data_IF_661965727477
#
_entry.id   IF_661965727477
#
_cell.length_a   1.000
_cell.length_b   1.000
_cell.length_c   1.000
_cell.angle_alpha   90.00
_cell.angle_beta   90.00
_cell.angle_gamma   90.00
#
_symmetry.space_group_name_H-M   'P 1'
#
loop_
_entity.id
_entity.type
_entity.pdbx_description
1 polymer ?
#
# COMPACT_ATOMS: atom_id res chain seq x y z
N UNK A 1 54.18 -21.85 -64.40
CA UNK A 1 53.78 -22.65 -62.47
C UNK A 1 54.04 -20.94 -62.03
N UNK A 2 52.87 -21.34 -61.33
CA UNK A 2 52.97 -20.38 -60.00
C UNK A 2 52.50 -18.73 -59.32
N UNK A 3 51.70 -18.02 -59.57
CA UNK A 3 51.27 -17.64 -58.50
C UNK A 3 51.97 -17.33 -57.21
N UNK A 4 51.74 -16.43 -56.35
CA UNK A 4 51.69 -15.82 -55.09
C UNK A 4 51.29 -14.18 -54.86
N UNK A 5 50.56 -13.20 -54.69
CA UNK A 5 49.57 -13.33 -53.54
C UNK A 5 49.86 -12.08 -52.71
N UNK A 6 49.06 -11.18 -52.87
CA UNK A 6 49.27 -9.94 -51.75
C UNK A 6 48.31 -10.70 -50.82
N UNK A 7 49.96 -9.86 -49.51
CA UNK A 7 49.26 -10.34 -48.12
C UNK A 7 50.12 -9.12 -47.60
N UNK A 8 49.97 -7.94 -47.23
CA UNK A 8 50.18 -7.12 -45.75
C UNK A 8 49.41 -5.93 -46.04
N UNK A 9 48.30 -6.20 -44.86
CA UNK A 9 47.23 -4.85 -44.62
C UNK A 9 46.62 -5.22 -43.76
N UNK A 10 47.01 -6.24 -42.53
CA UNK A 10 46.16 -7.04 -41.40
C UNK A 10 45.23 -6.40 -40.40
N UNK A 11 46.35 -5.79 -39.57
CA UNK A 11 45.89 -5.38 -37.97
C UNK A 11 45.71 -4.01 -37.54
N UNK A 12 46.23 -2.80 -38.49
CA UNK A 12 45.88 -1.26 -38.44
C UNK A 12 44.11 -1.19 -38.97
N UNK A 13 43.71 -1.37 -39.76
CA UNK A 13 41.99 -1.36 -39.81
C UNK A 13 41.57 -1.62 -38.93
N UNK A 14 42.02 -2.81 -38.13
CA UNK A 14 40.85 -3.72 -37.28
C UNK A 14 41.15 -2.43 -36.10
N UNK A 15 42.31 -1.87 -35.43
CA UNK A 15 41.98 -1.33 -33.67
C UNK A 15 41.34 0.04 -34.33
N UNK A 16 42.02 0.71 -35.73
CA UNK A 16 40.52 2.11 -36.07
C UNK A 16 39.27 1.72 -36.11
N UNK A 17 38.47 0.67 -36.64
CA UNK A 17 37.49 0.17 -36.06
C UNK A 17 36.79 0.17 -35.06
N UNK A 18 37.79 0.04 -33.73
CA UNK A 18 36.94 -0.66 -32.63
C UNK A 18 36.95 1.14 -31.83
N UNK A 19 38.16 1.82 -32.48
CA UNK A 19 38.03 3.06 -31.64
C UNK A 19 36.82 4.16 -32.23
N UNK A 20 36.52 3.71 -33.10
CA UNK A 20 35.29 4.70 -33.78
C UNK A 20 34.50 3.67 -33.54
N UNK A 21 34.20 2.58 -32.85
CA UNK A 21 33.06 2.39 -32.04
C UNK A 21 32.74 2.72 -30.72
N UNK A 22 33.55 2.71 -30.04
CA UNK A 22 33.85 3.19 -28.76
C UNK A 22 33.72 4.52 -28.90
N UNK A 23 33.65 4.77 -29.25
CA UNK A 23 33.32 6.89 -29.45
C UNK A 23 32.18 7.20 -29.59
N UNK A 24 31.60 6.22 -30.96
CA UNK A 24 30.17 6.08 -31.07
C UNK A 24 29.41 5.67 -29.42
N UNK A 25 29.60 4.82 -28.91
CA UNK A 25 29.10 4.54 -27.68
C UNK A 25 29.41 5.44 -26.52
N UNK A 26 30.42 5.94 -26.30
CA UNK A 26 30.46 7.10 -25.21
C UNK A 26 30.06 8.58 -25.93
N UNK A 27 29.54 8.86 -27.17
CA UNK A 27 28.79 10.15 -27.81
C UNK A 27 26.89 9.72 -27.94
N UNK A 28 26.51 8.63 -27.41
CA UNK A 28 25.06 7.77 -27.27
C UNK A 28 24.68 8.00 -25.97
N UNK A 29 25.47 7.89 -24.31
CA UNK A 29 25.36 8.23 -23.12
C UNK A 29 24.67 10.09 -23.00
N UNK A 30 25.16 10.49 -24.10
CA UNK A 30 24.51 12.12 -23.65
C UNK A 30 23.00 12.59 -24.33
N UNK A 31 22.27 11.55 -23.80
CA UNK A 31 20.81 11.66 -23.91
C UNK A 31 20.16 12.42 -22.29
N UNK A 32 20.35 13.40 -22.42
CA UNK A 32 19.74 14.09 -21.24
C UNK A 32 18.75 13.88 -20.75
N UNK A 33 19.03 12.83 -19.47
CA UNK A 33 17.84 12.92 -18.60
C UNK A 33 17.70 14.20 -17.74
N UNK A 34 16.02 14.66 -18.39
CA UNK A 34 15.20 15.86 -18.49
C UNK A 34 14.86 15.42 -16.53
N UNK A 35 15.69 15.69 -15.96
CA UNK A 35 14.56 15.81 -14.69
C UNK A 35 12.92 16.00 -14.82
N UNK A 36 11.93 14.97 -14.31
CA UNK A 36 10.76 15.05 -14.50
C UNK A 36 10.53 16.22 -13.49
N UNK A 37 9.82 17.27 -14.03
CA UNK A 37 9.27 18.67 -13.19
C UNK A 37 7.80 17.80 -13.07
N UNK A 38 7.45 17.38 -11.85
CA UNK A 38 6.00 17.58 -11.63
C UNK A 38 5.83 18.76 -11.34
N UNK A 39 4.61 18.71 -11.30
CA UNK A 39 3.52 20.43 -10.94
C UNK A 39 3.67 20.12 -9.25
N UNK A 40 3.80 21.14 -8.93
CA UNK A 40 4.59 21.75 -7.14
C UNK A 40 2.62 20.67 -6.64
N UNK A 41 3.03 19.75 -6.20
CA UNK A 41 1.81 19.40 -4.90
C UNK A 41 2.30 19.96 -3.92
N UNK A 42 1.33 20.66 -2.95
CA UNK A 42 2.19 20.87 -1.32
C UNK A 42 3.02 19.51 -0.77
N UNK A 43 4.03 19.68 -0.26
CA UNK A 43 4.73 18.57 0.48
C UNK A 43 3.44 17.90 1.65
N UNK A 44 3.24 16.66 2.41
CA UNK A 44 2.35 16.14 2.87
C UNK A 44 2.89 16.77 4.29
N UNK A 45 2.92 18.18 4.81
CA UNK A 45 2.22 18.55 5.76
C UNK A 45 1.78 17.39 6.64
N UNK A 46 1.88 17.01 7.68
CA UNK A 46 0.70 16.60 8.47
C UNK A 46 -0.57 17.19 8.48
N UNK A 47 -1.22 16.99 7.23
CA UNK A 47 -2.83 18.13 7.10
C UNK A 47 -3.54 17.30 7.80
N UNK A 48 -3.70 17.97 8.54
CA UNK A 48 -5.18 18.12 9.77
C UNK A 48 -6.27 17.29 8.85
N UNK A 49 -6.20 16.08 9.14
CA UNK A 49 -7.06 15.00 7.86
C UNK A 49 -8.19 15.21 8.74
N UNK A 50 -9.44 15.78 8.40
CA UNK A 50 -11.00 16.20 8.96
C UNK A 50 -11.39 14.43 9.38
N UNK A 51 -11.56 14.16 10.36
CA UNK A 51 -11.72 12.87 10.80
C UNK A 51 -13.16 12.66 9.92
N UNK A 52 -13.19 11.73 9.11
CA UNK A 52 -14.51 11.05 8.87
C UNK A 52 -15.31 11.10 10.03
N UNK A 53 -16.66 11.27 9.55
CA UNK A 53 -17.93 11.18 10.82
C UNK A 53 -19.31 10.68 10.09
N UNK A 54 -20.16 9.93 10.29
CA UNK A 54 -20.95 9.00 9.82
C UNK A 54 -22.10 8.91 10.58
N UNK A 55 -23.12 9.88 10.38
CA UNK A 55 -23.98 10.29 11.43
C UNK A 55 -24.91 8.99 11.49
N UNK A 56 -24.99 8.51 12.71
CA UNK A 56 -25.86 7.48 13.64
C UNK A 56 -25.40 5.83 13.08
N UNK A 57 -23.91 5.78 12.86
CA UNK A 57 -23.40 4.31 13.05
C UNK A 57 -21.90 4.38 13.23
N UNK A 58 -21.44 3.05 13.67
CA UNK A 58 -19.67 3.83 13.90
C UNK A 58 -19.07 4.12 12.62
N UNK A 59 -18.02 4.59 12.48
CA UNK A 59 -17.11 4.45 11.43
C UNK A 59 -15.89 3.40 11.51
N UNK A 60 -16.10 2.68 10.24
CA UNK A 60 -15.15 1.53 10.17
C UNK A 60 -14.45 1.74 8.96
N UNK A 61 -13.04 1.36 9.44
CA UNK A 61 -11.72 1.67 8.62
C UNK A 61 -11.14 0.02 8.79
N UNK A 62 -10.77 -0.51 7.44
CA UNK A 62 -9.80 -1.07 7.04
C UNK A 62 -8.11 -0.60 6.61
N UNK A 63 -7.73 -1.31 8.05
CA UNK A 63 -5.96 -1.42 7.71
C UNK A 63 -5.48 -1.87 7.25
N UNK A 64 -4.49 -1.93 5.69
CA UNK A 64 -4.01 -3.41 4.94
C UNK A 64 -2.78 -2.89 4.96
N UNK A 65 -2.13 -4.15 5.44
CA UNK A 65 -0.63 -4.34 5.44
C UNK A 65 0.13 -4.49 4.87
N UNK A 66 1.32 -4.47 4.93
CA UNK A 66 2.70 -4.70 3.82
C UNK A 66 2.55 -5.80 3.86
N UNK A 67 3.29 -7.19 2.60
CA UNK A 67 3.84 -8.45 2.46
C UNK A 67 4.05 -8.86 1.21
N UNK A 68 4.46 -8.14 0.53
CA UNK A 68 5.23 -8.27 -1.02
C UNK A 68 3.75 -9.41 -1.51
N UNK A 69 4.37 -10.46 -2.23
CA UNK A 69 3.33 -10.80 -3.28
C UNK A 69 2.23 -11.37 -2.72
N UNK A 70 2.30 -11.74 -0.91
CA UNK A 70 1.03 -12.00 -0.22
C UNK A 70 -0.16 -11.43 -0.26
N UNK A 71 -0.08 -10.04 -0.65
CA UNK A 71 -1.17 -9.17 -1.10
C UNK A 71 -2.49 -9.27 -1.38
N UNK A 72 -2.17 -10.57 -2.92
CA UNK A 72 -3.61 -10.84 -2.60
C UNK A 72 -4.26 -11.30 -2.30
N UNK A 73 -4.07 -11.97 -0.48
CA UNK A 73 -5.03 -12.12 0.77
C UNK A 73 -5.95 -11.10 0.79
N UNK A 74 -5.25 -9.82 0.68
CA UNK A 74 -6.00 -8.67 1.12
C UNK A 74 -7.77 -8.61 0.37
N UNK A 75 -7.57 -8.86 -1.03
CA UNK A 75 -8.86 -9.30 -1.70
C UNK A 75 -9.97 -9.92 -1.31
N UNK A 76 -9.41 -11.23 -0.98
CA UNK A 76 -10.19 -12.37 -0.22
C UNK A 76 -10.65 -12.10 1.35
N UNK A 77 -10.01 -10.95 2.19
CA UNK A 77 -10.99 -10.03 3.21
C UNK A 77 -11.90 -9.35 2.66
N UNK A 78 -11.52 -8.21 1.71
CA UNK A 78 -12.41 -7.72 1.51
C UNK A 78 -13.91 -8.23 0.68
N UNK A 79 -13.93 -9.39 0.00
CA UNK A 79 -14.45 -10.47 -0.53
C UNK A 79 -15.83 -10.67 0.63
N UNK A 80 -14.69 -11.26 1.86
CA UNK A 80 -15.64 -11.71 2.77
C UNK A 80 -16.55 -10.73 3.48
N UNK A 81 -15.67 -9.88 3.15
CA UNK A 81 -16.45 -8.43 4.17
C UNK A 81 -17.21 -7.76 3.63
N UNK A 82 -17.11 -8.06 2.23
CA UNK A 82 -18.29 -6.89 1.51
C UNK A 82 -19.72 -8.51 1.27
N UNK A 83 -19.63 -9.46 1.57
CA UNK A 83 -20.45 -10.78 1.18
C UNK A 83 -21.16 -10.67 2.54
N UNK A 84 -20.59 -10.28 3.70
CA UNK A 84 -20.94 -10.25 5.22
C UNK A 84 -21.88 -8.44 5.24
N UNK A 85 -21.85 -7.70 4.43
CA UNK A 85 -22.23 -6.23 4.76
C UNK A 85 -21.64 -5.79 5.09
N UNK A 86 -19.90 -5.82 5.79
CA UNK A 86 -19.21 -4.87 5.84
C UNK A 86 -18.60 -4.00 5.28
N UNK A 87 -18.99 -2.51 5.38
CA UNK A 87 -18.11 -1.69 3.73
C UNK A 87 -17.46 -0.72 4.56
N UNK A 88 -16.13 -0.75 4.77
CA UNK A 88 -15.10 0.37 5.61
C UNK A 88 -15.64 1.65 4.61
N UNK A 89 -15.54 2.72 5.64
CA UNK A 89 -15.56 4.40 5.27
C UNK A 89 -14.45 5.12 5.18
N UNK A 90 -13.09 4.20 5.74
CA UNK A 90 -11.93 4.35 5.50
C UNK A 90 -10.80 3.23 5.30
N UNK A 91 -10.32 3.13 3.80
CA UNK A 91 -9.36 2.10 3.31
C UNK A 91 -7.66 2.88 3.88
N UNK A 92 -6.41 2.35 4.19
CA UNK A 92 -5.67 2.69 4.47
C UNK A 92 -4.69 1.42 4.65
N UNK A 93 -3.86 1.82 3.71
CA UNK A 93 -2.18 0.76 3.32
C UNK A 93 -1.09 0.91 3.07
N UNK A 94 -0.36 -0.16 3.48
CA UNK A 94 1.36 -0.27 3.49
C UNK A 94 1.55 -0.83 2.47
N UNK A 95 2.46 -0.44 1.56
CA UNK A 95 3.02 -1.08 0.76
C UNK A 95 2.21 -2.19 -0.41
N UNK A 96 2.34 -3.13 -0.59
CA UNK A 96 0.82 -3.87 -1.14
C UNK A 96 -0.78 -3.73 -0.94
N UNK A 97 -0.25 -3.37 0.66
CA UNK A 97 -1.77 -2.80 0.79
C UNK A 97 -1.99 -1.33 0.43
N UNK A 98 -1.49 -0.51 0.12
CA UNK A 98 -1.98 0.56 -0.44
C UNK A 98 -2.56 0.25 -1.95
N UNK A 99 -1.74 -0.48 -2.58
CA UNK A 99 -1.98 -0.58 -4.07
C UNK A 99 -2.67 -1.37 -3.94
N UNK A 100 -3.66 -2.93 -3.04
CA UNK A 100 -4.87 -2.99 -3.39
C UNK A 100 -6.28 -2.12 -2.66
N UNK A 101 -5.92 -1.47 -1.54
CA UNK A 101 -6.62 -0.75 -1.15
C UNK A 101 -6.83 0.65 -1.42
N UNK A 102 -6.40 0.78 -2.64
CA UNK A 102 -6.28 2.58 -3.53
C UNK A 102 -7.71 2.13 -4.76
N UNK A 103 -7.17 0.50 -5.14
CA UNK A 103 -7.82 0.09 -6.36
C UNK A 103 -9.53 -0.02 -5.34
N UNK A 104 -9.36 -0.38 -4.16
CA UNK A 104 -10.86 -0.89 -3.68
C UNK A 104 -11.56 0.19 -3.34
N UNK A 105 -10.75 1.44 -2.91
CA UNK A 105 -11.39 2.79 -2.40
C UNK A 105 -11.86 3.50 -4.18
N UNK A 106 -10.83 3.50 -4.99
CA UNK A 106 -11.51 4.00 -6.36
C UNK A 106 -12.63 2.91 -6.79
N UNK A 107 -13.24 2.03 -6.41
CA UNK A 107 -14.53 1.17 -6.90
C UNK A 107 -14.51 0.38 -7.10
N UNK A 108 -13.04 -0.33 -7.03
CA UNK A 108 -13.50 -1.95 -7.71
C UNK A 108 -13.61 -2.72 -6.68
N UNK A 109 -14.88 -3.36 -6.89
CA UNK A 109 -15.43 -4.29 -5.85
C UNK A 109 -14.52 -5.60 -5.87
N UNK A 110 -15.02 -6.60 -4.93
CA UNK A 110 -14.11 -8.04 -4.19
C UNK A 110 -13.86 -8.70 -6.02
N UNK A 111 -14.82 -8.94 -6.94
CA UNK A 111 -14.87 -9.67 -8.23
C UNK A 111 -14.25 -9.13 -9.09
N UNK A 112 -14.03 -7.73 -9.28
CA UNK A 112 -13.27 -7.06 -10.06
C UNK A 112 -12.04 -6.70 -9.58
N UNK A 113 -11.38 -6.82 -8.46
CA UNK A 113 -10.07 -6.78 -7.81
C UNK A 113 -9.60 -8.23 -8.24
N UNK A 114 -10.34 -9.89 -7.87
CA UNK A 114 -10.11 -10.79 -8.41
C UNK A 114 -9.70 -11.45 -9.56
N UNK A 115 -10.59 -10.90 -10.32
CA UNK A 115 -10.66 -10.53 -12.15
C UNK A 115 -9.80 -10.07 -12.48
N UNK A 116 -9.12 -8.84 -11.65
CA UNK A 116 -7.73 -8.07 -11.76
C UNK A 116 -6.46 -8.66 -11.82
N UNK A 117 -6.55 -9.51 -10.36
CA UNK A 117 -5.34 -10.61 -9.75
C UNK A 117 -5.26 -11.59 -10.48
N UNK A 118 -6.26 -12.42 -11.73
CA UNK A 118 -6.31 -13.38 -12.50
C UNK A 118 -5.60 -13.02 -14.10
N UNK A 119 -5.87 -11.68 -13.93
CA UNK A 119 -5.09 -11.47 -15.51
C UNK A 119 -3.96 -10.69 -15.81
N UNK A 120 -3.54 -9.83 -14.47
CA UNK A 120 -2.30 -9.26 -14.29
C UNK A 120 -0.56 -9.99 -14.36
N UNK A 121 -0.24 -9.90 -15.42
CA UNK A 121 1.17 -10.08 -15.32
C UNK A 121 1.92 -9.59 -14.78
N UNK A 122 3.20 -10.17 -14.38
CA UNK A 122 4.15 -9.60 -13.72
C UNK A 122 4.98 -8.07 -14.04
N UNK A 123 5.33 -8.46 -15.31
CA UNK A 123 5.95 -7.82 -16.30
C UNK A 123 5.10 -6.16 -16.22
N UNK A 124 3.73 -6.02 -16.04
CA UNK A 124 2.65 -5.17 -16.02
C UNK A 124 3.09 -3.63 -14.73
N UNK A 125 3.53 -4.85 -13.97
CA UNK A 125 3.66 -4.01 -12.51
C UNK A 125 5.36 -3.66 -12.15
N UNK A 126 6.62 -4.32 -12.85
CA UNK A 126 8.17 -4.48 -12.11
C UNK A 126 8.98 -3.93 -13.93
N UNK A 127 9.62 -2.53 -14.16
CA UNK A 127 10.05 -2.32 -14.76
C UNK A 127 11.73 -2.44 -14.34
N UNK A 128 12.33 -3.41 -15.11
CA UNK A 128 13.94 -3.62 -14.19
C UNK A 128 14.94 -2.79 -15.64
N UNK A 129 15.84 -2.05 -14.42
CA UNK A 129 17.08 -1.15 -14.91
C UNK A 129 18.36 -1.99 -14.16
N UNK A 130 19.64 -1.81 -14.92
CA UNK A 130 20.83 -1.76 -14.33
C UNK A 130 21.02 -0.81 -13.40
N UNK A 131 22.15 -0.87 -12.08
CA UNK A 131 22.11 -0.45 -11.04
C UNK A 131 22.82 0.84 -10.74
N UNK A 132 22.31 1.76 -9.67
CA UNK A 132 22.88 2.41 -8.73
C UNK A 132 22.15 2.75 -7.25
N UNK A 133 20.40 2.35 -7.63
CA UNK A 133 20.24 2.91 -6.13
C UNK A 133 18.39 1.74 -6.33
N UNK A 134 18.76 0.78 -6.74
CA UNK A 134 17.27 -0.54 -6.87
C UNK A 134 17.41 -0.89 -8.16
N UNK A 135 16.45 -2.05 -8.56
CA UNK A 135 16.46 -3.05 -9.59
C UNK A 135 15.18 -2.59 -10.55
N UNK A 136 14.56 -1.87 -9.42
CA UNK A 136 13.08 -1.47 -10.17
C UNK A 136 12.65 0.23 -9.77
N UNK A 137 12.28 0.51 -10.98
CA UNK A 137 11.86 2.46 -10.55
C UNK A 137 10.29 2.36 -10.08
N UNK A 138 9.36 1.71 -10.47
CA UNK A 138 8.01 1.41 -10.29
C UNK A 138 7.40 2.48 -10.71
N UNK A 139 7.85 2.96 -11.82
CA UNK A 139 6.97 3.63 -12.62
C UNK A 139 6.00 3.27 -13.40
N UNK A 140 6.19 1.88 -13.59
CA UNK A 140 4.47 1.02 -14.34
C UNK A 140 3.67 0.86 -13.13
N UNK A 141 4.19 0.53 -11.98
CA UNK A 141 3.10 0.40 -10.90
C UNK A 141 2.15 1.72 -10.73
N UNK A 142 2.71 2.88 -10.45
CA UNK A 142 1.73 3.81 -10.59
C UNK A 142 1.23 4.13 -11.58
N UNK A 143 1.56 3.94 -12.91
CA UNK A 143 0.85 4.08 -13.91
C UNK A 143 -0.31 3.36 -14.22
N UNK A 144 0.21 1.60 -13.69
CA UNK A 144 -0.97 1.30 -13.84
C UNK A 144 -2.06 1.48 -13.00
N UNK A 145 -2.13 1.83 -11.50
CA UNK A 145 -2.61 2.70 -10.61
C UNK A 145 -3.24 3.47 -11.32
N UNK A 146 -2.81 4.73 -11.90
CA UNK A 146 -3.68 5.87 -12.66
C UNK A 146 -4.06 5.57 -13.71
N UNK A 147 -4.18 4.42 -14.31
CA UNK A 147 -5.05 4.35 -15.65
C UNK A 147 -6.43 3.42 -15.44
N UNK A 148 -6.05 2.35 -13.78
CA UNK A 148 -7.24 1.86 -13.57
C UNK A 148 -7.96 2.67 -12.81
N UNK A 149 -7.51 3.75 -12.26
CA UNK A 149 -8.69 4.66 -11.63
C UNK A 149 -8.75 5.95 -12.54
N UNK A 150 -8.58 6.08 -14.00
CA UNK A 150 -8.60 7.28 -14.34
C UNK A 150 -8.15 8.60 -13.78
N UNK A 151 -7.17 7.76 -13.57
CA UNK A 151 -5.98 9.56 -12.87
C UNK A 151 -6.45 10.14 -11.74
N UNK A 152 -7.68 9.54 -11.37
CA UNK A 152 -8.33 10.28 -9.94
C UNK A 152 -7.44 10.50 -8.63
N UNK A 153 -7.42 11.89 -8.36
CA UNK A 153 -6.60 11.77 -7.02
C UNK A 153 -7.39 10.97 -6.06
N UNK A 154 -6.53 10.92 -5.02
CA UNK A 154 -6.81 10.55 -3.36
C UNK A 154 -8.00 11.02 -3.09
N UNK A 155 -8.10 12.14 -2.78
CA UNK A 155 -9.22 13.00 -2.60
C UNK A 155 -10.47 12.65 -3.03
N UNK A 156 -10.29 12.46 -4.47
CA UNK A 156 -11.57 12.31 -5.31
C UNK A 156 -12.09 10.63 -5.16
N UNK A 157 -11.38 10.00 -4.62
CA UNK A 157 -11.81 8.21 -4.44
C UNK A 157 -13.09 8.31 -3.54
N UNK A 158 -14.00 7.17 -4.02
CA UNK A 158 -15.58 6.66 -3.82
C UNK A 158 -15.17 6.87 -2.26
N UNK A 159 -14.37 6.28 -1.57
CA UNK A 159 -13.86 5.65 -0.02
C UNK A 159 -13.00 6.00 0.64
N UNK A 160 -12.53 6.95 1.68
CA UNK A 160 -11.72 7.76 2.16
C UNK A 160 -10.34 6.29 2.17
N UNK A 161 -9.20 7.39 1.54
CA UNK A 161 -8.09 6.40 1.35
C UNK A 161 -6.72 7.41 1.82
N UNK A 162 -5.65 6.60 2.52
CA UNK A 162 -4.63 6.74 2.89
C UNK A 162 -4.02 5.90 2.46
N UNK A 163 -2.55 6.32 1.88
CA UNK A 163 -1.20 5.59 1.68
C UNK A 163 0.06 5.68 2.68
N UNK A 164 0.56 5.04 3.72
CA UNK A 164 1.57 4.86 4.36
C UNK A 164 3.20 5.01 3.69
N UNK A 165 3.76 5.85 4.04
CA UNK A 165 5.45 5.88 3.51
C UNK A 165 6.16 6.22 4.51
N UNK A 166 7.80 5.88 3.94
CA UNK A 166 8.74 6.36 4.92
C UNK A 166 9.74 7.53 4.27
N UNK A 167 9.70 8.53 4.90
CA UNK A 167 10.54 9.91 4.41
C UNK A 167 11.89 8.83 4.50
N UNK A 168 12.57 8.96 3.62
CA UNK A 168 14.12 8.50 3.90
C UNK A 168 14.98 9.41 4.03
N UNK A 169 14.85 10.74 4.26
CA UNK A 169 15.62 12.02 4.79
C UNK A 169 15.53 11.70 6.37
N UNK A 170 14.57 11.73 7.24
CA UNK A 170 14.74 11.51 8.60
C UNK A 170 13.90 10.13 9.19
N UNK A 171 13.27 9.13 8.31
CA UNK A 171 12.67 8.32 8.57
C UNK A 171 11.25 8.45 9.39
N UNK A 172 10.87 9.74 9.28
CA UNK A 172 9.82 10.44 9.49
C UNK A 172 8.24 9.06 9.13
N UNK A 173 6.97 9.71 9.73
CA UNK A 173 5.82 8.80 8.58
C UNK A 173 5.31 9.48 7.65
N UNK A 174 5.10 9.66 6.31
CA UNK A 174 4.16 10.09 5.44
C UNK A 174 2.96 9.38 5.06
N UNK A 175 1.98 10.03 5.53
CA UNK A 175 0.52 9.83 5.21
C UNK A 175 -0.11 10.52 3.94
N UNK A 176 -0.34 9.79 2.50
CA UNK A 176 -0.85 10.40 1.49
C UNK A 176 -2.34 10.20 1.54
N UNK A 177 -2.96 11.96 1.79
CA UNK A 177 -4.53 11.56 1.54
C UNK A 177 -5.27 12.04 0.73
N UNK A 178 -3.58 12.94 -0.23
CA UNK A 178 -4.20 14.04 -1.05
C UNK A 178 -3.45 13.41 -2.38
N UNK A 179 -3.52 13.91 -3.58
CA UNK A 179 -2.69 14.22 -4.59
C UNK A 179 -2.74 12.80 -5.43
N UNK A 180 -1.71 12.47 -6.19
CA UNK A 180 -1.65 11.40 -7.49
C UNK A 180 -1.22 10.02 -7.17
N UNK A 181 -2.57 9.72 -6.93
CA UNK A 181 -2.78 8.14 -6.38
C UNK A 181 -2.04 6.95 -6.57
N UNK A 182 -1.71 6.71 -7.76
CA UNK A 182 -0.38 6.26 -8.40
C UNK A 182 1.05 6.22 -7.51
N UNK A 183 1.18 7.73 -7.61
CA UNK A 183 2.59 7.91 -7.12
C UNK A 183 2.53 7.93 -5.79
N UNK A 184 1.90 7.95 -4.48
CA UNK A 184 1.44 7.51 -3.44
C UNK A 184 1.64 6.22 -3.44
N UNK A 185 0.82 5.61 -3.94
CA UNK A 185 1.33 3.85 -3.85
C UNK A 185 2.80 3.36 -4.19
N UNK A 186 3.13 4.40 -4.94
CA UNK A 186 4.35 3.80 -5.54
C UNK A 186 5.66 4.13 -4.13
N UNK A 187 5.19 4.93 -3.58
CA UNK A 187 5.88 5.70 -2.38
C UNK A 187 5.84 4.68 -1.40
N UNK A 188 4.72 4.12 -1.25
CA UNK A 188 4.24 3.37 -0.24
C UNK A 188 4.99 1.70 -0.15
N UNK A 189 5.14 1.25 -2.08
CA UNK A 189 5.61 0.27 -1.90
C UNK A 189 6.98 0.64 -2.18
N UNK A 190 7.90 1.24 -2.40
CA UNK A 190 9.23 1.69 -2.71
C UNK A 190 10.28 0.49 -2.16
N UNK A 191 10.26 -0.34 -2.00
CA UNK A 191 11.04 -1.62 -0.68
C UNK A 191 12.68 -1.30 -1.02
N UNK A 192 13.35 -0.64 -0.15
CA UNK A 192 14.78 -0.28 0.08
C UNK A 192 15.73 -2.23 -0.82
N UNK A 193 16.16 -1.30 -1.53
CA UNK A 193 17.22 -2.40 -2.09
C UNK A 193 16.54 -3.17 -3.65
N UNK A 194 15.20 -3.24 -3.11
CA UNK A 194 14.49 -3.65 -4.31
C UNK A 194 13.99 -2.64 -5.82
N UNK A 195 13.23 -1.52 -4.94
CA UNK A 195 12.99 0.08 -5.79
C UNK A 195 13.27 0.92 -5.65
N UNK A 196 12.91 2.04 -6.20
CA UNK A 196 13.91 3.14 -6.49
C UNK A 196 13.42 3.81 -5.58
N UNK A 197 13.82 5.16 -4.72
CA UNK A 197 13.30 5.72 -4.27
C UNK A 197 12.04 6.68 -4.90
N UNK A 198 11.32 6.90 -4.19
CA UNK A 198 10.18 7.93 -4.79
C UNK A 198 10.70 9.12 -5.08
N UNK A 199 10.57 10.30 -5.36
CA UNK A 199 10.99 11.73 -5.05
C UNK A 199 9.42 12.40 -5.78
N UNK A 200 8.66 12.88 -4.29
CA UNK A 200 7.85 13.78 -3.87
C UNK A 200 8.28 15.23 -3.49
N UNK A 201 7.96 16.41 -4.30
CA UNK A 201 8.31 17.82 -3.59
C UNK A 201 10.16 18.17 -3.21
N UNK A 202 10.41 17.68 -3.67
CA UNK A 202 12.18 17.70 -3.23
C UNK A 202 12.49 16.20 -2.29
N UNK A 203 11.37 15.73 -1.53
CA UNK A 203 11.57 14.67 -0.52
C UNK A 203 11.88 13.24 -1.34
N UNK A 204 12.82 12.35 -0.64
CA UNK A 204 12.91 10.94 -1.53
C UNK A 204 12.12 10.29 -0.10
N UNK A 205 10.88 9.31 -0.95
CA UNK A 205 10.28 8.62 -0.14
C UNK A 205 10.27 6.75 -0.34
N UNK A 206 10.22 6.05 1.00
CA UNK A 206 10.73 4.66 0.61
C UNK A 206 9.34 3.63 1.18
N UNK A 207 9.22 2.39 1.22
CA UNK A 207 8.17 1.37 1.42
C UNK A 207 7.78 1.78 3.54
N UNK A 208 6.30 2.42 3.38
CA UNK A 208 5.79 2.69 4.82
C UNK A 208 5.48 1.45 5.98
N UNK A 209 6.31 0.21 5.23
CA UNK A 209 6.43 -0.80 6.30
C UNK A 209 7.42 -0.95 7.29
N UNK A 210 8.81 0.16 6.92
CA UNK A 210 9.44 0.89 8.45
C UNK A 210 8.78 1.43 9.16
N UNK A 211 7.82 2.17 9.31
CA UNK A 211 7.70 3.19 9.90
C UNK A 211 6.07 2.49 11.15
N UNK A 212 5.16 2.04 9.83
CA UNK A 212 3.77 1.37 10.04
C UNK A 212 2.95 0.24 8.66
N UNK A 213 3.89 -0.60 9.65
CA UNK A 213 3.62 -2.19 8.75
C UNK A 213 1.85 -2.41 8.77
N UNK A 214 1.47 -1.91 9.74
CA UNK A 214 -0.19 -2.14 9.65
C UNK A 214 -0.90 -0.94 10.06
N UNK A 215 -1.67 0.12 9.29
CA UNK A 215 -1.31 1.22 9.55
C UNK A 215 -2.71 1.57 10.44
N UNK A 216 -2.93 0.93 11.33
CA UNK A 216 -3.85 0.98 12.61
C UNK A 216 -4.12 2.33 13.19
N UNK A 217 -2.79 2.87 13.70
CA UNK A 217 -2.88 4.30 14.01
C UNK A 217 -3.64 5.77 13.20
N UNK A 218 -2.93 5.17 11.65
CA UNK A 218 -3.16 6.31 11.02
C UNK A 218 -4.97 5.81 10.67
N UNK A 219 -5.55 4.76 10.65
CA UNK A 219 -7.23 4.44 10.43
C UNK A 219 -7.61 5.20 11.37
N UNK A 220 -7.33 5.09 13.44
CA UNK A 220 -7.59 5.86 14.16
C UNK A 220 -7.50 7.80 14.00
N UNK A 221 -6.29 7.73 13.43
CA UNK A 221 -6.15 9.49 13.30
C UNK A 221 -6.85 10.26 12.19
N UNK A 222 -7.60 9.06 11.05
CA UNK A 222 -8.52 9.69 9.80
C UNK A 222 -10.02 9.31 10.54
N UNK A 223 -10.45 9.11 11.96
CA UNK A 223 -11.23 9.01 12.70
C UNK A 223 -12.29 8.03 12.51
N UNK A 224 -11.19 6.96 12.48
CA UNK A 224 -12.36 5.10 12.88
C UNK A 224 -12.64 5.02 14.02
N UNK A 225 -13.80 4.87 14.36
CA UNK A 225 -14.42 4.07 15.49
C UNK A 225 -14.21 2.74 15.79
N UNK A 226 -14.18 1.99 14.50
CA UNK A 226 -13.50 0.45 14.49
C UNK A 226 -12.56 0.40 13.29
N UNK A 227 -11.62 -0.31 13.63
CA UNK A 227 -10.46 -0.97 12.78
C UNK A 227 -10.22 -2.41 12.80
N UNK A 228 -10.55 -2.77 11.74
CA UNK A 228 -10.24 -3.85 10.77
C UNK A 228 -8.96 -3.92 10.62
N UNK A 229 -7.80 -4.86 11.28
CA UNK A 229 -6.38 -4.67 11.02
C UNK A 229 -6.22 -5.82 9.96
N UNK A 230 -5.73 -6.07 8.80
CA UNK A 230 -5.28 -7.29 7.73
C UNK A 230 -3.63 -7.31 7.83
N UNK A 231 -3.31 -8.16 8.65
CA UNK A 231 -1.65 -8.66 8.43
C UNK A 231 -1.34 -9.82 7.84
N UNK A 232 -0.64 -9.44 6.69
CA UNK A 232 0.14 -10.62 6.14
C UNK A 232 1.25 -10.34 5.48
N UNK A 233 1.91 -10.41 6.72
CA UNK A 233 3.51 -9.67 7.17
C UNK A 233 4.55 -11.36 6.62
N UNK A 234 5.53 -11.01 6.32
CA UNK A 234 6.46 -11.97 5.91
C UNK A 234 7.01 -12.44 7.48
N UNK A 235 6.67 -13.62 7.89
CA UNK A 235 7.42 -14.31 9.37
C UNK A 235 8.65 -14.54 8.72
N UNK A 236 9.50 -14.13 9.69
CA UNK A 236 10.99 -14.25 9.53
C UNK A 236 10.97 -15.77 10.10
N UNK A 237 11.49 -16.72 8.77
CA UNK A 237 11.78 -17.83 9.02
C UNK A 237 13.11 -18.66 9.24
N UNK A 238 13.16 -20.06 9.99
CA UNK A 238 14.47 -20.47 10.65
C UNK A 238 15.31 -20.95 9.46
N UNK A 239 14.36 -21.26 8.22
CA UNK A 239 15.49 -21.64 7.14
C UNK A 239 15.97 -20.57 6.10
N UNK A 240 15.64 -19.17 6.72
CA UNK A 240 15.46 -18.16 5.07
C UNK A 240 16.93 -18.00 4.47
N UNK A 241 16.91 -17.36 4.02
CA UNK A 241 18.10 -17.50 2.85
C UNK A 241 19.42 -16.77 3.48
N UNK A 242 19.81 -16.75 4.56
CA UNK A 242 20.90 -16.09 5.56
C UNK A 242 22.07 -16.71 5.20
N UNK A 243 22.65 -17.17 3.64
CA UNK A 243 23.46 -17.43 3.45
C UNK A 243 24.40 -16.37 2.65
N UNK A 244 23.55 -15.35 2.28
CA UNK A 244 24.03 -13.78 1.92
C UNK A 244 23.93 -12.71 3.09
N UNK A 245 24.57 -12.12 2.78
CA UNK A 245 24.74 -10.24 3.61
C UNK A 245 22.94 -10.16 2.64
N UNK A 246 22.69 -10.20 1.87
CA UNK A 246 21.28 -9.03 1.21
C UNK A 246 20.03 -9.93 2.11
N UNK A 247 20.44 -10.85 2.02
CA UNK A 247 19.25 -12.00 2.98
C UNK A 247 19.47 -11.98 4.46
N UNK A 248 20.83 -11.74 5.37
CA UNK A 248 20.59 -10.92 6.41
C UNK A 248 19.81 -9.59 6.70
N UNK A 249 20.00 -9.05 5.91
CA UNK A 249 19.69 -7.66 5.85
C UNK A 249 18.32 -7.61 5.57
N UNK A 250 17.72 -7.99 4.68
CA UNK A 250 16.20 -8.71 4.30
C UNK A 250 15.91 -9.14 5.24
N UNK A 251 15.88 -10.39 6.05
CA UNK A 251 15.59 -10.94 7.55
C UNK A 251 15.47 -10.23 8.90
N UNK A 252 16.75 -9.19 9.01
CA UNK A 252 16.94 -8.06 9.72
C UNK A 252 15.68 -7.09 9.70
N UNK A 253 15.25 -6.78 8.35
CA UNK A 253 13.96 -5.61 7.96
C UNK A 253 12.64 -6.41 8.25
N UNK A 254 12.63 -7.63 7.93
CA UNK A 254 11.55 -8.52 8.82
C UNK A 254 11.56 -8.40 9.76
N UNK A 255 12.29 -8.65 10.72
CA UNK A 255 12.21 -8.93 12.00
C UNK A 255 11.44 -7.64 12.83
N UNK A 256 12.36 -6.44 12.33
CA UNK A 256 12.06 -4.78 12.81
C UNK A 256 10.60 -4.72 12.46
N UNK A 257 10.06 -4.97 10.84
CA UNK A 257 8.18 -4.83 10.62
C UNK A 257 7.44 -6.05 11.30
N UNK A 258 8.12 -6.67 11.51
CA UNK A 258 7.18 -7.76 12.59
C UNK A 258 6.63 -7.26 13.74
N UNK A 259 8.20 -6.44 14.40
CA UNK A 259 7.86 -5.87 15.89
C UNK A 259 6.62 -5.14 15.77
N UNK A 260 7.35 -4.05 14.97
CA UNK A 260 5.65 -3.09 15.08
C UNK A 260 5.02 -3.38 14.57
N UNK A 261 4.73 -4.30 13.84
CA UNK A 261 3.42 -4.64 13.26
C UNK A 261 2.64 -5.17 14.13
N UNK A 262 3.21 -5.96 14.74
CA UNK A 262 2.66 -6.57 16.43
C UNK A 262 2.41 -5.63 17.43
N UNK A 263 2.73 -4.37 17.38
CA UNK A 263 2.70 -3.00 18.43
C UNK A 263 1.52 -2.29 18.14
N UNK A 264 1.13 -2.01 16.24
CA UNK A 264 0.21 -1.45 16.06
C UNK A 264 -1.22 -2.45 15.73
N UNK A 265 -1.18 -3.78 16.09
CA UNK A 265 -2.17 -4.56 15.71
C UNK A 265 -2.57 -4.43 17.02
N UNK A 266 -2.14 -4.82 18.40
CA UNK A 266 -2.53 -4.59 19.63
C UNK A 266 -3.81 -3.16 19.98
N UNK A 267 -3.82 -2.15 19.16
CA UNK A 267 -4.43 -1.01 18.94
C UNK A 267 -5.33 -1.39 17.89
N UNK A 268 -5.61 -2.85 17.50
CA UNK A 268 -7.06 -2.88 16.35
C UNK A 268 -8.31 -3.08 17.34
N UNK A 269 -9.39 -3.15 16.62
CA UNK A 269 -10.55 -4.24 17.63
C UNK A 269 -10.41 -5.33 17.24
N UNK A 270 -10.11 -5.54 15.76
CA UNK A 270 -10.51 -6.68 14.94
C UNK A 270 -9.01 -6.97 14.09
N UNK A 271 -8.42 -7.64 14.77
CA UNK A 271 -7.29 -8.83 13.71
C UNK A 271 -7.74 -9.72 12.49
N UNK A 272 -7.26 -9.58 11.27
CA UNK A 272 -7.11 -10.56 10.61
C UNK A 272 -6.34 -11.34 9.92
N UNK A 273 -5.58 -12.34 10.17
CA UNK A 273 -3.86 -12.83 9.90
C UNK A 273 -4.12 -13.94 8.91
N UNK A 274 -4.21 -14.13 7.61
CA UNK A 274 -4.92 -15.18 6.71
C UNK A 274 -2.89 -15.92 6.84
N UNK A 275 -3.04 -17.16 6.85
CA UNK A 275 -1.65 -18.49 6.47
C UNK A 275 -1.48 -17.80 5.60
N UNK A 276 -0.01 -17.37 5.37
CA UNK A 276 0.41 -17.46 3.96
C UNK A 276 1.67 -17.44 4.34
N UNK A 277 2.06 -18.89 5.03
CA UNK A 277 3.29 -19.48 5.64
C UNK A 277 3.73 -19.66 4.27
N UNK A 278 3.06 -20.87 3.98
CA UNK A 278 3.67 -21.88 2.62
C UNK A 278 3.42 -21.39 1.07
N UNK A 279 3.30 -19.73 1.09
CA UNK A 279 2.74 -18.78 0.21
C UNK A 279 4.35 -18.18 -0.06
N UNK A 280 4.99 -18.69 -1.34
CA UNK A 280 6.03 -18.13 -1.51
C UNK A 280 5.86 -16.76 -2.41
N UNK A 281 6.51 -15.55 -1.61
CA UNK A 281 6.03 -13.66 -2.01
C UNK A 281 6.74 -13.64 -3.75
N UNK A 282 7.61 -14.33 -4.47
CA UNK A 282 7.71 -14.13 -5.70
C UNK A 282 7.09 -15.41 -6.77
N UNK A 283 6.04 -15.97 -6.33
CA UNK A 283 5.25 -17.07 -6.89
C UNK A 283 3.76 -16.55 -7.12
N UNK A 284 3.49 -15.88 -8.39
CA UNK A 284 2.26 -15.29 -8.82
C UNK A 284 1.34 -16.64 -9.20
N UNK A 285 1.83 -17.99 -9.37
CA UNK A 285 0.43 -18.72 -9.13
C UNK A 285 -0.09 -19.22 -8.18
N UNK A 286 0.22 -18.75 -7.06
CA UNK A 286 -0.35 -18.92 -5.69
C UNK A 286 -1.09 -17.56 -5.05
N UNK A 287 -1.25 -16.65 -6.46
CA UNK A 287 -2.61 -15.98 -5.89
C UNK A 287 -3.99 -16.55 -5.77
N UNK A 288 -4.85 -17.53 -5.90
CA UNK A 288 -5.88 -17.69 -5.76
C UNK A 288 -5.98 -18.46 -4.07
N UNK A 289 -4.85 -19.22 -3.92
CA UNK A 289 -4.61 -19.28 -2.58
C UNK A 289 -4.24 -18.78 -1.32
N UNK A 290 -3.93 -17.55 -2.14
CA UNK A 290 -3.91 -16.28 -1.00
C UNK A 290 -5.30 -15.72 -0.62
N UNK A 291 -5.82 -15.67 -1.70
CA UNK A 291 -7.23 -15.33 -1.87
C UNK A 291 -8.03 -15.82 -1.30
N UNK A 292 -8.34 -17.14 -1.03
CA UNK A 292 -9.00 -17.93 -0.68
C UNK A 292 -8.34 -18.29 1.61
N UNK A 293 -7.17 -18.00 1.71
CA UNK A 293 -6.78 -17.88 2.64
C UNK A 293 -6.69 -16.44 3.32
N UNK A 294 -7.64 -15.57 2.89
CA UNK A 294 -7.80 -14.17 2.59
C UNK A 294 -9.16 -14.19 3.83
N UNK A 295 -10.13 -15.03 2.25
CA UNK A 295 -11.93 -15.40 2.81
C UNK A 295 -11.35 -16.12 3.97
N UNK A 296 -10.77 -17.22 4.58
CA UNK A 296 -11.01 -18.42 5.27
C UNK A 296 -10.55 -17.62 6.66
N UNK A 297 -9.67 -16.63 6.57
CA UNK A 297 -8.99 -15.86 7.83
C UNK A 297 -10.17 -14.34 8.51
N UNK A 298 -10.56 -13.87 7.37
CA UNK A 298 -12.22 -12.71 7.49
C UNK A 298 -12.98 -13.79 7.80
N UNK A 299 -13.49 -14.73 7.41
CA UNK A 299 -14.67 -15.77 7.83
C UNK A 299 -14.70 -15.81 9.41
N UNK A 300 -13.31 -16.46 10.14
CA UNK A 300 -12.98 -16.59 10.93
C UNK A 300 -13.52 -15.78 12.42
N UNK A 301 -13.78 -14.47 11.84
CA UNK A 301 -13.92 -13.13 12.55
C UNK A 301 -15.10 -12.55 12.43
N UNK A 302 -15.95 -12.19 10.83
CA UNK A 302 -16.90 -11.49 10.65
C UNK A 302 -17.68 -11.58 12.08
N UNK A 303 -17.89 -12.77 12.71
CA UNK A 303 -19.32 -12.67 13.51
C UNK A 303 -18.66 -11.30 14.91
N UNK A 304 -17.64 -11.50 15.30
CA UNK A 304 -17.09 -10.57 15.94
C UNK A 304 -16.90 -9.01 15.49
N UNK A 305 -17.25 -9.18 14.18
CA UNK A 305 -17.07 -7.95 13.79
C UNK A 305 -18.71 -7.35 13.78
N UNK A 306 -19.27 -8.12 13.37
CA UNK A 306 -20.71 -7.99 13.72
C UNK A 306 -21.60 -7.62 14.92
N UNK A 307 -20.74 -8.25 15.93
CA UNK A 307 -21.26 -8.01 17.44
C UNK A 307 -20.56 -7.21 17.84
N UNK A 308 -19.53 -6.19 17.46
CA UNK A 308 -18.59 -4.85 17.97
C UNK A 308 -20.20 -3.92 17.29
N UNK A 309 -19.97 -3.84 15.98
CA UNK A 309 -21.39 -2.84 15.16
C UNK A 309 -22.68 -3.27 16.02
N UNK A 310 -23.05 -4.14 16.47
CA UNK A 310 -24.08 -4.20 16.79
C UNK A 310 -24.30 -3.47 18.43
N UNK A 311 -23.65 -3.76 19.46
CA UNK A 311 -23.27 -3.51 20.56
C UNK A 311 -23.23 -1.83 20.91
N UNK A 312 -22.23 -1.19 20.07
CA UNK A 312 -22.16 -0.01 20.06
C UNK A 312 -23.16 1.17 19.33
N UNK A 313 -24.16 0.70 17.98
CA UNK A 313 -24.96 0.80 17.35
C UNK A 313 -26.20 1.23 18.74
N UNK A 314 -26.16 0.30 20.07
CA UNK A 314 -26.99 0.28 20.76
C UNK A 314 -26.93 1.43 21.71
N UNK A 315 -25.14 1.56 22.22
CA UNK A 315 -24.90 2.39 22.86
C UNK A 315 -25.18 4.20 22.31
N UNK A 316 -24.88 3.79 20.97
CA UNK A 316 -25.45 5.46 20.29
C UNK A 316 -26.76 5.94 20.61
N UNK A 317 -27.62 4.87 20.56
CA UNK A 317 -29.04 5.09 20.34
C UNK A 317 -29.67 5.50 21.64
N UNK A 318 -29.29 4.78 22.91
CA UNK A 318 -29.51 5.02 24.13
C UNK A 318 -28.60 6.61 24.18
N UNK A 319 -27.80 7.22 24.36
CA UNK A 319 -27.30 8.04 24.29
C UNK A 319 -28.11 9.61 23.70
N UNK A 320 -28.44 9.13 22.38
CA UNK A 320 -29.50 9.88 21.85
C UNK A 320 -30.89 10.10 22.63
N UNK A 321 -31.70 9.20 22.92
CA UNK A 321 -32.61 8.63 23.89
C UNK A 321 -32.40 9.50 25.20
N UNK A 322 -31.42 9.56 26.00
CA UNK A 322 -31.49 10.06 26.69
C UNK A 322 -31.22 11.63 26.69
N UNK A 323 -30.48 12.16 25.56
CA UNK A 323 -30.42 13.39 25.16
C UNK A 323 -31.54 14.40 25.12
N UNK A 324 -32.59 13.63 24.62
CA UNK A 324 -33.71 13.57 24.08
C UNK A 324 -34.70 13.94 25.43
N UNK A 325 -34.38 12.78 26.45
CA UNK A 325 -35.20 13.30 27.49
C UNK A 325 -34.31 14.06 28.43
N UNK A 326 -33.45 14.94 28.50
CA UNK A 326 -32.76 15.65 28.79
C UNK A 326 -33.45 17.13 28.39
N UNK A 327 -33.74 17.62 26.95
CA UNK A 327 -33.83 18.23 26.47
C UNK A 327 -35.92 18.55 26.53
N UNK A 328 -36.50 17.22 26.81
CA UNK A 328 -37.72 17.19 27.63
C UNK A 328 -37.86 17.82 28.97
N UNK A 329 -36.96 17.54 29.90
CA UNK A 329 -36.90 17.58 30.89
C UNK A 329 -37.00 19.42 30.88
N UNK A 330 -36.02 19.75 30.62
CA UNK A 330 -35.74 21.23 30.77
C UNK A 330 -37.30 21.92 30.49
N UNK A 331 -38.22 21.50 29.32
CA UNK A 331 -39.19 22.27 28.76
C UNK A 331 -40.48 22.70 29.46
N UNK A 332 -40.55 22.29 30.63
CA UNK A 332 -41.86 22.02 31.47
C UNK A 332 -40.90 23.12 33.04
N UNK A 333 -40.61 24.57 33.29
CA UNK A 333 -40.61 25.49 33.94
C UNK A 333 -40.88 24.83 34.74
N UNK A 334 -40.32 25.77 36.06
CA UNK A 334 -41.27 25.44 37.57
C UNK A 334 -43.01 25.53 37.56
N UNK A 335 -43.95 24.74 38.53
CA UNK A 335 -45.02 24.86 38.00
C UNK A 335 -45.22 26.57 38.36
N UNK A 336 -46.62 26.90 37.90
CA UNK A 336 -47.05 28.42 37.79
C UNK A 336 -47.59 28.35 39.05
N UNK A 337 -47.62 28.83 40.13
CA UNK A 337 -48.12 29.08 41.33
C UNK A 337 -49.50 29.07 41.25
N UNK A 338 -50.66 28.12 41.61
CA UNK A 338 -52.02 28.15 41.55
C UNK A 338 -52.49 30.08 42.42
N UNK A 339 -52.90 30.59 41.62
CA UNK A 339 -53.66 31.77 42.32
C UNK A 339 -54.79 31.17 42.97
#
# INVERSE_FOLDING_TARGET
>A
MNTLSSQVCGPARRLWQYSLTLLAVLLLVGCASQPLVYPDVDPPEIAVVEPVRVAGRPVIALALGGGAARGFAHIGVIKELAASGIHPDIVVGTSVGSFVGALYAGGYDAPALEKLASEMKEEELRDLIFPDRGFVKGERLQDFVNQKLGNRSIEDLPIRFAAVATDLGDGSMAVFTRGNTGMAVRASSSIPGVFQPVRINGREYIDGGLVSPVPVNVARALGADLVIAVDIANRPAENGQLATTAGIVGQSLDIMMNHLAHQELELSDIKISPDTRDLISTDFTTRLDAIDEGILAARGVTGRVLDWLSLRSFEQLERVVERLQAIEGTRWGPPIPAK
#
